data_IF_610543221439
#
_entry.id   IF_610543221439
#
_cell.length_a   1.000
_cell.length_b   1.000
_cell.length_c   1.000
_cell.angle_alpha   90.00
_cell.angle_beta   90.00
_cell.angle_gamma   90.00
#
_symmetry.space_group_name_H-M   'P 1'
#
loop_
_entity.id
_entity.type
_entity.pdbx_description
1 polymer ?
#
# COMPACT_ATOMS: atom_id res chain seq x y z
N UNK A 1 -14.35 29.75 4.12
CA UNK A 1 -14.18 28.32 4.22
C UNK A 1 -12.68 27.91 3.89
N UNK A 2 -11.89 27.41 5.04
CA UNK A 2 -10.45 27.48 5.16
C UNK A 2 -10.35 26.21 3.84
N UNK A 3 -9.42 25.99 2.85
CA UNK A 3 -9.32 24.64 2.07
C UNK A 3 -8.64 24.12 3.44
N UNK A 4 -9.24 22.79 2.91
CA UNK A 4 -8.97 21.23 3.55
C UNK A 4 -7.33 21.22 2.73
N UNK A 5 -6.17 21.04 3.63
CA UNK A 5 -4.69 20.29 3.31
C UNK A 5 -4.86 18.84 3.22
N UNK A 6 -4.46 18.48 1.99
CA UNK A 6 -4.27 17.31 2.12
C UNK A 6 -2.81 16.75 3.07
N UNK A 7 -3.35 16.15 3.61
CA UNK A 7 -1.65 15.23 4.96
C UNK A 7 -1.88 13.97 4.51
N UNK A 8 -0.34 13.73 4.00
CA UNK A 8 0.15 12.30 3.61
C UNK A 8 0.99 11.54 5.13
N UNK A 9 0.26 10.44 5.22
CA UNK A 9 0.98 9.75 6.07
C UNK A 9 1.44 8.25 5.03
N UNK A 10 2.26 7.81 5.95
CA UNK A 10 2.72 6.53 5.76
C UNK A 10 2.45 5.07 6.82
N UNK A 11 1.74 4.03 6.43
CA UNK A 11 1.44 2.85 7.28
C UNK A 11 2.21 1.80 6.31
N UNK A 12 3.01 1.04 7.52
CA UNK A 12 3.95 -0.01 7.14
C UNK A 12 3.10 -1.34 8.23
N UNK A 13 2.62 -2.27 7.15
CA UNK A 13 2.24 -3.90 7.83
C UNK A 13 2.63 -4.76 7.02
N UNK A 14 2.86 -5.77 7.40
CA UNK A 14 3.04 -6.95 7.39
C UNK A 14 1.93 -8.03 6.52
N UNK A 15 2.14 -8.02 5.14
CA UNK A 15 1.43 -9.54 4.44
C UNK A 15 2.05 -10.72 4.53
N UNK A 16 0.97 -11.72 5.76
CA UNK A 16 1.49 -12.93 5.67
C UNK A 16 1.60 -13.97 4.76
N UNK A 17 0.83 -13.60 3.69
CA UNK A 17 0.05 -14.39 2.68
C UNK A 17 0.68 -14.06 1.31
N UNK A 18 1.89 -13.19 1.19
CA UNK A 18 3.03 -12.81 0.40
C UNK A 18 3.88 -13.45 0.73
N UNK A 19 4.71 -14.95 0.01
CA UNK A 19 6.12 -14.99 0.28
C UNK A 19 6.99 -13.93 -0.42
N UNK A 20 7.85 -13.42 0.33
CA UNK A 20 9.02 -12.53 -0.07
C UNK A 20 9.93 -12.89 -1.29
N UNK A 21 10.25 -12.49 -2.18
CA UNK A 21 11.63 -12.76 -3.26
C UNK A 21 12.09 -11.21 -3.66
N UNK A 22 13.33 -11.95 -4.15
CA UNK A 22 14.12 -10.40 -4.64
C UNK A 22 13.46 -10.07 -5.33
N UNK A 23 12.58 -10.46 -6.38
CA UNK A 23 11.62 -9.66 -7.47
C UNK A 23 11.05 -8.52 -6.97
N UNK A 24 10.13 -8.55 -5.70
CA UNK A 24 10.11 -7.59 -4.85
C UNK A 24 10.52 -6.46 -4.17
N UNK A 25 12.24 -6.62 -4.36
CA UNK A 25 13.31 -5.49 -3.83
C UNK A 25 13.12 -5.11 -5.31
N UNK A 26 13.05 -5.28 -6.22
CA UNK A 26 13.15 -4.80 -7.29
C UNK A 26 11.96 -3.87 -8.18
N UNK A 27 11.81 -2.46 -8.41
CA UNK A 27 10.93 -1.83 -8.89
C UNK A 27 10.60 -1.77 -10.18
N UNK A 28 11.51 -2.30 -11.46
CA UNK A 28 11.61 -2.50 -12.45
C UNK A 28 10.80 -4.33 -12.82
N UNK A 29 10.68 -4.64 -11.61
CA UNK A 29 10.15 -6.42 -12.20
C UNK A 29 9.07 -6.01 -12.14
N UNK A 30 8.67 -7.57 -13.02
CA UNK A 30 7.23 -7.23 -13.46
C UNK A 30 6.54 -7.96 -11.74
N UNK A 31 7.03 -8.90 -11.15
CA UNK A 31 6.30 -9.19 -10.00
C UNK A 31 6.18 -7.86 -9.11
N UNK A 32 7.09 -7.19 -8.78
CA UNK A 32 6.66 -5.89 -7.87
C UNK A 32 5.71 -5.06 -8.83
N UNK A 33 5.19 -4.63 -9.99
CA UNK A 33 4.68 -3.99 -10.88
C UNK A 33 3.27 -4.52 -10.64
N UNK A 34 3.00 -5.99 -10.76
CA UNK A 34 2.01 -6.95 -10.23
C UNK A 34 1.42 -6.61 -8.90
N UNK A 35 1.99 -7.03 -8.06
CA UNK A 35 1.94 -7.29 -6.53
C UNK A 35 1.39 -5.65 -6.02
N UNK A 36 2.35 -4.40 -6.73
CA UNK A 36 2.18 -3.09 -6.15
C UNK A 36 0.76 -2.96 -6.80
N UNK A 37 0.40 -3.05 -7.97
CA UNK A 37 -1.20 -3.06 -8.47
C UNK A 37 -2.30 -3.21 -7.69
N UNK A 38 -1.79 -4.79 -7.14
CA UNK A 38 -2.82 -5.98 -6.67
C UNK A 38 -3.60 -5.15 -4.87
N UNK A 39 -2.11 -4.62 -4.41
CA UNK A 39 -2.05 -4.05 -3.24
C UNK A 39 -2.36 -2.44 -3.12
N UNK A 40 -2.28 -1.69 -3.71
CA UNK A 40 -3.18 -0.48 -4.02
C UNK A 40 -4.13 -0.65 -4.60
N UNK A 41 -5.22 -1.43 -5.41
CA UNK A 41 -6.62 -2.13 -5.42
C UNK A 41 -7.53 -2.15 -4.21
N UNK A 42 -6.35 -3.62 -3.66
CA UNK A 42 -7.15 -3.68 -2.20
C UNK A 42 -7.10 -2.86 -1.34
N UNK A 43 -5.99 -1.91 -1.14
CA UNK A 43 -5.89 -0.89 0.26
C UNK A 43 -7.02 -0.08 -0.64
N UNK A 44 -6.91 0.53 -1.34
CA UNK A 44 -8.19 1.58 -1.39
C UNK A 44 -8.97 1.34 -1.64
N UNK A 45 -9.88 -0.12 -1.88
CA UNK A 45 -11.36 -0.80 -1.09
C UNK A 45 -10.91 -0.11 0.32
N UNK A 46 -9.96 -1.00 1.15
CA UNK A 46 -10.08 -1.57 2.62
C UNK A 46 -10.32 0.44 3.36
N UNK A 47 -9.73 0.90 2.89
CA UNK A 47 -9.43 2.22 2.90
C UNK A 47 -10.73 3.58 3.04
N UNK A 48 -11.60 2.91 2.05
CA UNK A 48 -13.05 3.90 1.47
C UNK A 48 -13.74 3.29 2.06
N UNK A 49 -13.85 2.19 2.83
CA UNK A 49 -14.74 1.50 3.58
C UNK A 49 -14.61 1.67 4.81
N UNK A 50 -13.63 2.13 5.49
CA UNK A 50 -13.24 2.63 7.02
C UNK A 50 -13.03 4.13 7.76
N UNK A 51 -13.44 3.91 8.75
CA UNK A 51 -13.78 5.54 9.36
C UNK A 51 -13.03 6.68 9.02
N UNK A 52 -11.98 6.21 7.84
CA UNK A 52 -11.66 7.73 7.05
C UNK A 52 -11.54 7.63 5.69
N UNK A 53 -12.72 6.99 4.97
CA UNK A 53 -13.37 6.70 4.18
C UNK A 53 -13.72 8.15 2.98
N UNK A 54 -14.78 8.63 3.90
CA UNK A 54 -15.11 10.30 3.38
C UNK A 54 -14.15 11.79 2.94
N UNK A 55 -13.04 11.12 4.02
CA UNK A 55 -11.75 12.24 3.73
C UNK A 55 -10.84 11.70 2.71
N UNK A 56 -10.58 10.44 2.73
CA UNK A 56 -9.46 9.74 1.55
C UNK A 56 -9.55 10.00 0.33
N UNK A 57 -8.23 10.15 -0.40
CA UNK A 57 -8.20 10.37 -1.81
C UNK A 57 -7.55 9.15 -2.71
N UNK A 58 -6.78 8.25 -1.64
CA UNK A 58 -6.36 7.27 -2.26
C UNK A 58 -4.87 7.03 -1.60
N UNK A 59 -4.24 6.18 -2.19
CA UNK A 59 -3.02 5.32 -1.38
C UNK A 59 -2.52 4.87 -2.50
N UNK A 60 -0.99 4.75 -2.27
CA UNK A 60 0.17 4.16 -3.30
C UNK A 60 0.91 3.14 -2.12
N UNK A 61 1.51 1.92 -2.93
CA UNK A 61 2.42 1.05 -2.13
C UNK A 61 3.38 1.42 -2.67
N UNK A 62 4.94 2.33 -2.07
CA UNK A 62 5.77 2.91 -1.82
C UNK A 62 7.08 1.54 -2.52
N UNK A 63 7.02 0.44 -1.75
CA UNK A 63 7.87 -0.52 -1.50
C UNK A 63 7.62 -1.93 -0.86
N UNK A 64 8.19 -3.13 -1.08
CA UNK A 64 8.27 -4.26 -0.51
C UNK A 64 9.31 -4.53 -0.05
N UNK A 65 9.36 -4.74 1.71
CA UNK A 65 10.84 -5.00 1.92
C UNK A 65 10.61 -6.73 3.07
N UNK A 66 11.85 -7.59 2.98
CA UNK A 66 11.63 -8.36 3.94
C UNK A 66 10.67 -8.15 5.51
N UNK A 67 9.75 -9.16 5.62
CA UNK A 67 8.87 -8.97 6.85
C UNK A 67 9.53 -9.63 8.28
N UNK A 68 9.71 -9.39 9.35
CA UNK A 68 10.50 -9.98 10.22
C UNK A 68 9.23 -11.52 10.42
N UNK A 69 9.97 -12.98 10.17
CA UNK A 69 9.34 -13.28 10.77
C UNK A 69 9.25 -14.02 11.94
N UNK A 70 7.87 -13.30 12.69
CA UNK A 70 8.18 -14.02 13.99
C UNK A 70 6.51 -15.22 13.63
#
# INVERSE_FOLDING_TARGET
TTAATLERFTVNFTITNLPYSSDLENPDSAKFRDTRRDMNTLLDGLLKESSIGPDFQGCETTGFRYGSSS
#
